data_IF_552824704693
#
_entry.id   IF_552824704693
#
_cell.length_a   1.000
_cell.length_b   1.000
_cell.length_c   1.000
_cell.angle_alpha   90.00
_cell.angle_beta   90.00
_cell.angle_gamma   90.00
#
_symmetry.space_group_name_H-M   'P 1'
#
loop_
_entity.id
_entity.type
_entity.pdbx_description
1 polymer ?
#
# COMPACT_ATOMS: atom_id res chain seq x y z
N UNK A 1 13.34 25.90 -11.50
CA UNK A 1 12.97 24.41 -12.41
C UNK A 1 12.82 23.66 -11.70
N UNK A 2 13.44 23.34 -10.20
CA UNK A 2 13.36 22.12 -9.54
C UNK A 2 11.96 22.30 -8.86
N UNK A 3 11.34 23.53 -8.08
CA UNK A 3 10.24 23.68 -8.26
C UNK A 3 8.85 23.36 -9.02
N UNK A 4 8.93 23.49 -10.20
CA UNK A 4 8.17 23.38 -10.75
C UNK A 4 8.35 21.52 -11.48
N UNK A 5 9.32 21.07 -11.34
CA UNK A 5 9.62 19.73 -11.54
C UNK A 5 9.42 18.77 -10.60
N UNK A 6 9.09 19.08 -9.23
CA UNK A 6 8.89 18.86 -7.93
C UNK A 6 7.20 18.52 -8.02
N UNK A 7 6.54 19.73 -8.38
CA UNK A 7 5.05 20.28 -8.11
C UNK A 7 4.43 18.71 -9.12
N UNK A 8 5.35 18.55 -11.22
CA UNK A 8 5.13 17.62 -11.47
C UNK A 8 4.70 16.38 -11.27
N UNK A 9 5.93 15.55 -10.56
CA UNK A 9 5.74 14.32 -9.73
C UNK A 9 5.40 14.34 -8.76
N UNK A 10 4.64 15.36 -7.58
CA UNK A 10 3.61 15.01 -7.16
C UNK A 10 2.34 15.23 -7.44
N UNK A 11 2.21 15.74 -8.25
CA UNK A 11 0.67 15.37 -9.07
C UNK A 11 0.43 14.16 -9.56
N UNK A 12 1.58 13.41 -10.09
CA UNK A 12 2.03 11.93 -10.84
C UNK A 12 1.50 10.95 -9.80
N UNK A 13 2.37 11.58 -8.95
CA UNK A 13 2.17 10.46 -7.93
C UNK A 13 1.06 10.45 -7.06
N UNK A 14 0.29 11.49 -7.23
CA UNK A 14 -0.94 11.54 -6.58
C UNK A 14 -2.24 10.86 -7.58
N UNK A 15 -1.94 11.18 -8.37
CA UNK A 15 -2.68 10.38 -9.14
C UNK A 15 -2.57 8.31 -9.32
N UNK A 16 -0.95 8.49 -9.18
CA UNK A 16 -0.82 6.74 -8.88
C UNK A 16 -1.45 6.23 -8.08
N UNK A 17 -1.25 7.31 -6.82
CA UNK A 17 -1.80 6.54 -5.39
C UNK A 17 -3.24 6.38 -5.39
N UNK A 18 -3.85 7.30 -5.99
CA UNK A 18 -5.34 7.25 -5.79
C UNK A 18 -5.75 5.71 -6.95
N UNK A 19 -5.31 5.68 -8.08
CA UNK A 19 -5.47 5.05 -8.83
C UNK A 19 -5.49 3.75 -8.23
N UNK A 20 -4.08 3.02 -7.41
CA UNK A 20 -4.34 1.90 -6.52
C UNK A 20 -4.62 1.93 -5.79
N UNK A 21 -5.28 2.92 -4.67
CA UNK A 21 -6.36 3.04 -3.57
C UNK A 21 -7.21 2.43 -4.61
N UNK A 22 -7.93 3.12 -5.52
CA UNK A 22 -9.27 2.63 -6.14
C UNK A 22 -9.47 1.26 -6.47
N UNK A 23 -8.33 0.43 -7.18
CA UNK A 23 -7.89 -1.23 -7.50
C UNK A 23 -8.12 -1.82 -6.30
N UNK A 24 -7.66 -1.25 -5.56
CA UNK A 24 -7.80 -2.27 -4.04
C UNK A 24 -9.26 -2.04 -3.86
N UNK A 25 -9.75 -1.02 -3.37
CA UNK A 25 -11.28 -0.84 -2.99
C UNK A 25 -12.22 -1.76 -3.58
N UNK A 26 -11.61 -1.73 -5.03
CA UNK A 26 -13.03 -2.63 -5.91
C UNK A 26 -13.00 -3.93 -5.66
N UNK A 27 -12.49 -4.46 -5.01
CA UNK A 27 -12.25 -5.68 -4.56
C UNK A 27 -12.44 -5.99 -2.67
N UNK A 28 -11.67 -4.90 -1.91
CA UNK A 28 -12.07 -4.63 -0.64
C UNK A 28 -12.54 -3.08 0.20
N UNK A 29 -13.98 -2.71 -0.24
CA UNK A 29 -14.57 -1.65 -0.11
C UNK A 29 -14.01 -0.73 1.04
N UNK A 30 -13.65 -1.53 2.32
CA UNK A 30 -13.78 -1.15 3.56
C UNK A 30 -12.45 -0.96 4.08
N UNK A 31 -11.12 -1.20 2.85
CA UNK A 31 -9.96 -0.79 2.92
C UNK A 31 -9.65 0.27 3.83
N UNK A 32 -8.49 0.96 4.12
CA UNK A 32 -7.84 1.88 4.77
C UNK A 32 -6.82 2.20 4.47
N UNK A 33 -6.33 3.38 3.92
CA UNK A 33 -5.34 3.76 3.35
C UNK A 33 -4.24 4.60 4.56
N UNK A 34 -2.99 4.38 4.10
CA UNK A 34 -2.48 5.58 5.05
C UNK A 34 -0.87 5.80 4.12
N UNK A 35 -0.50 6.94 3.68
CA UNK A 35 0.21 7.48 3.18
C UNK A 35 1.61 7.53 3.64
N UNK A 36 2.60 7.25 3.55
CA UNK A 36 3.66 7.43 4.49
C UNK A 36 5.09 7.94 3.57
N UNK A 37 6.17 8.59 3.67
CA UNK A 37 7.29 8.73 3.33
C UNK A 37 8.52 7.46 3.56
N UNK A 38 9.26 6.97 2.99
CA UNK A 38 10.19 6.37 3.75
C UNK A 38 11.45 6.64 3.06
N UNK A 39 12.68 5.65 4.08
CA UNK A 39 13.82 6.28 2.88
C UNK A 39 14.64 4.83 3.05
N UNK A 40 13.79 4.18 2.85
CA UNK A 40 14.59 2.71 2.39
C UNK A 40 13.81 1.95 2.18
N UNK A 41 13.68 1.10 0.98
CA UNK A 41 14.29 2.48 -0.44
C UNK A 41 13.41 4.03 -0.41
N UNK A 42 14.29 4.94 -0.60
CA UNK A 42 13.82 6.27 -0.87
C UNK A 42 12.04 6.37 -1.56
N UNK A 43 10.89 6.48 -0.93
CA UNK A 43 9.94 6.59 -1.86
C UNK A 43 8.49 6.78 -0.76
N UNK A 44 7.35 7.03 -1.59
CA UNK A 44 5.60 6.90 -1.27
C UNK A 44 5.12 5.42 -1.26
N UNK A 45 5.29 5.37 0.44
CA UNK A 45 4.08 4.09 1.10
C UNK A 45 3.09 4.07 1.02
N UNK A 46 2.06 3.50 0.23
CA UNK A 46 0.63 3.25 0.59
C UNK A 46 0.29 2.03 1.56
N UNK A 47 0.53 2.52 2.48
CA UNK A 47 -0.04 1.22 3.45
C UNK A 47 -1.59 1.18 3.75
N UNK A 48 -1.66 -0.55 3.15
CA UNK A 48 -3.53 -0.70 2.48
C UNK A 48 -3.91 -1.77 3.82
N UNK A 49 -4.50 -1.49 5.15
CA UNK A 49 -5.15 -1.93 5.40
C UNK A 49 -6.05 -2.96 5.11
N UNK A 50 -6.14 -4.13 4.96
CA UNK A 50 -7.11 -4.76 4.45
C UNK A 50 -7.25 -5.94 4.86
N UNK A 51 -8.94 -6.29 5.44
CA UNK A 51 -9.34 -7.42 5.86
C UNK A 51 -9.26 -8.76 5.19
N UNK A 52 -8.47 -9.47 4.73
CA UNK A 52 -7.58 -10.75 4.02
C UNK A 52 -7.35 -11.76 4.40
N UNK A 53 -7.56 -12.73 4.69
CA UNK A 53 -6.82 -13.94 4.65
C UNK A 53 -5.18 -14.03 4.39
N UNK A 54 -4.94 -13.71 2.96
CA UNK A 54 -3.90 -13.89 2.46
C UNK A 54 -3.96 -12.47 1.62
N UNK A 55 -2.48 -11.70 1.93
CA UNK A 55 -2.31 -10.81 1.61
C UNK A 55 -1.84 -11.00 0.14
N UNK A 56 -1.08 -12.40 -0.10
CA UNK A 56 -1.04 -12.09 -1.91
C UNK A 56 -2.00 -11.94 -2.78
N UNK A 57 -2.99 -12.76 -2.58
CA UNK A 57 -4.23 -12.20 -2.98
C UNK A 57 -4.57 -10.55 -3.44
N UNK A 58 -4.10 -9.59 -2.48
CA UNK A 58 -4.11 -8.54 -2.43
C UNK A 58 -2.96 -7.52 -3.14
N UNK A 59 -1.89 -8.74 -3.16
CA UNK A 59 -1.05 -7.88 -4.42
C UNK A 59 -1.32 -8.58 -5.78
N UNK A 60 -1.97 -9.31 -5.71
CA UNK A 60 -2.71 -10.29 -7.33
C UNK A 60 -3.19 -8.75 -8.21
N UNK A 61 -4.19 -8.03 -7.30
CA UNK A 61 -5.17 -6.39 -7.77
C UNK A 61 -4.49 -5.60 -8.39
N UNK A 62 -2.98 -5.40 -7.41
CA UNK A 62 -2.56 -3.82 -7.86
C UNK A 62 -1.16 -4.34 -8.51
N UNK A 63 -0.42 -5.79 -8.25
CA UNK A 63 1.34 -5.55 -8.57
C UNK A 63 1.62 -5.12 -9.84
N UNK A 64 0.47 -5.28 -11.01
CA UNK A 64 0.77 -5.41 -12.73
C UNK A 64 0.72 -3.78 -12.65
N UNK A 65 -0.21 -3.13 -12.31
CA UNK A 65 -0.74 -1.59 -12.33
C UNK A 65 0.54 -1.28 -11.63
N UNK A 66 1.18 -2.01 -10.44
CA UNK A 66 2.21 -0.93 -9.47
C UNK A 66 3.61 -1.19 -10.51
N UNK A 67 3.93 -1.96 -10.94
CA UNK A 67 5.45 -2.09 -11.73
C UNK A 67 5.49 -1.17 -13.04
N UNK A 68 4.09 -1.23 -13.61
CA UNK A 68 4.17 -0.15 -14.61
C UNK A 68 4.20 1.26 -14.06
N UNK A 69 3.79 1.72 -13.13
CA UNK A 69 4.30 3.30 -12.18
C UNK A 69 5.39 3.39 -11.91
N UNK A 70 6.22 2.02 -11.60
CA UNK A 70 7.40 1.78 -11.03
C UNK A 70 8.67 2.03 -12.37
N UNK A 71 7.97 1.25 -13.42
CA UNK A 71 8.69 1.40 -14.12
C UNK A 71 8.79 2.13 -15.76
N UNK A 72 7.72 2.16 -16.12
CA UNK A 72 7.03 2.99 -17.06
C UNK A 72 7.51 4.48 -16.98
N UNK A 73 6.64 4.79 -15.53
CA UNK A 73 6.74 6.63 -15.22
C UNK A 73 7.29 6.64 -13.89
N UNK A 74 8.17 6.00 -13.66
CA UNK A 74 9.49 6.02 -12.83
C UNK A 74 9.25 6.72 -11.56
N UNK A 75 7.87 5.84 -11.27
CA UNK A 75 7.69 6.66 -9.32
C UNK A 75 8.01 5.89 -8.88
N UNK A 76 8.85 6.28 -7.29
CA UNK A 76 8.93 5.41 -6.83
C UNK A 76 7.78 5.71 -5.14
N UNK A 77 6.96 4.63 -6.25
CA UNK A 77 5.51 3.99 -5.04
C UNK A 77 5.55 2.79 -4.60
N UNK A 78 5.45 2.70 -3.76
CA UNK A 78 5.28 0.85 -2.94
C UNK A 78 4.23 1.09 -2.21
N UNK A 79 2.81 -0.48 -2.54
CA UNK A 79 2.21 -0.75 -1.40
C UNK A 79 2.38 -1.62 -0.74
N UNK A 80 2.15 -1.82 0.86
CA UNK A 80 2.78 -2.82 1.51
C UNK A 80 0.83 -3.09 2.19
N UNK A 81 0.21 -4.34 1.86
CA UNK A 81 -0.89 -4.69 2.59
C UNK A 81 -0.38 -4.98 3.87
N UNK A 82 -1.49 -4.53 4.85
CA UNK A 82 -1.60 -4.83 6.31
C UNK A 82 -2.49 -5.48 6.66
N UNK A 83 -2.35 -6.22 7.62
CA UNK A 83 -4.02 -6.94 8.12
C UNK A 83 -4.51 -6.01 9.15
N UNK A 84 -5.74 -5.81 9.45
CA UNK A 84 -6.29 -4.83 10.57
C UNK A 84 -5.49 -5.49 11.79
N UNK A 85 -5.82 -4.61 12.80
CA UNK A 85 -5.03 -5.29 14.05
C UNK A 85 -5.59 -5.77 14.90
N UNK A 86 -7.12 -5.70 15.10
CA UNK A 86 -7.52 -6.60 15.53
C UNK A 86 -7.66 -8.47 14.91
N UNK A 87 -7.01 -8.87 13.74
CA UNK A 87 -6.75 -10.08 13.26
C UNK A 87 -5.43 -10.16 13.77
N UNK A 88 -4.39 -9.25 14.00
CA UNK A 88 -3.45 -9.55 14.20
C UNK A 88 -2.95 -9.95 16.11
N UNK A 89 -3.91 -8.75 16.59
CA UNK A 89 -3.84 -9.30 18.33
C UNK A 89 -4.81 -10.29 18.39
N UNK A 90 -5.43 -10.65 17.61
CA UNK A 90 -6.61 -12.27 17.71
C UNK A 90 -5.01 -13.66 17.87
N UNK A 91 -4.30 -13.43 16.89
CA UNK A 91 -3.21 -14.23 16.84
C UNK A 91 -2.03 -14.29 17.55
N UNK A 92 -1.77 -12.93 18.33
CA UNK A 92 -1.15 -12.75 19.44
C UNK A 92 -1.76 -13.68 20.65
N UNK A 93 -2.87 -13.26 20.95
CA UNK A 93 -3.45 -13.90 22.23
C UNK A 93 -3.83 -15.12 21.88
N UNK A 94 -3.77 -15.92 21.11
CA UNK A 94 -3.75 -17.23 20.78
C UNK A 94 -2.35 -18.00 21.41
N UNK A 95 -1.13 -17.25 20.63
CA UNK A 95 0.20 -17.35 21.13
C UNK A 95 0.41 -17.41 22.49
N UNK A 96 -0.46 -16.28 23.36
CA UNK A 96 0.11 -15.72 24.45
C UNK A 96 -0.70 -17.42 25.20
N UNK A 97 -1.78 -17.74 25.46
CA UNK A 97 -2.58 -18.62 25.59
C UNK A 97 -1.55 -19.99 25.42
N UNK A 98 -0.83 -20.24 24.24
CA UNK A 98 -0.35 -21.30 24.40
C UNK A 98 1.14 -21.38 25.13
N UNK A 99 1.93 -20.37 25.29
CA UNK A 99 2.87 -20.12 26.25
C UNK A 99 2.65 -19.87 27.56
N UNK A 100 1.30 -19.96 27.86
CA UNK A 100 0.39 -19.45 29.36
C UNK A 100 0.05 -20.91 29.73
#
# INVERSE_FOLDING_TARGET
MKAEHVAFDTLHMQAAIMELQGLIRQHYPDTTFEVVHGDDPTGIYVLATVDAEDTEAVVDIYIDRLLELQIDAGLAVYVVPVRPLARVMTSVDLDIRELG
#
